data_IF_511342159839
#
_entry.id   IF_511342159839
#
_cell.length_a   1.000
_cell.length_b   1.000
_cell.length_c   1.000
_cell.angle_alpha   90.00
_cell.angle_beta   90.00
_cell.angle_gamma   90.00
#
_symmetry.space_group_name_H-M   'P 1'
#
loop_
_entity.id
_entity.type
_entity.pdbx_description
1 polymer ?
#
# COMPACT_ATOMS: atom_id res chain seq x y z
N UNK A 1 -5.31 -9.00 52.92
CA UNK A 1 -4.66 -8.53 52.04
C UNK A 1 -5.03 -8.53 50.21
N UNK A 2 -6.26 -8.24 50.01
CA UNK A 2 -6.63 -8.36 48.51
C UNK A 2 -7.57 -7.18 48.38
N UNK A 3 -7.06 -6.07 48.24
CA UNK A 3 -8.18 -4.83 47.65
C UNK A 3 -7.66 -3.81 46.36
N UNK A 4 -6.36 -4.35 45.61
CA UNK A 4 -5.78 -3.05 44.74
C UNK A 4 -6.03 -3.51 43.72
N UNK A 5 -6.83 -4.59 43.05
CA UNK A 5 -6.61 -4.69 41.75
C UNK A 5 -8.20 -4.62 40.92
N UNK A 6 -8.17 -3.62 40.98
CA UNK A 6 -9.21 -2.86 40.40
C UNK A 6 -8.34 -2.21 38.68
N UNK A 7 -8.37 -2.70 37.65
CA UNK A 7 -7.80 -2.23 36.35
C UNK A 7 -8.19 -0.95 35.70
N UNK A 8 -9.55 -0.45 36.39
CA UNK A 8 -10.09 0.87 35.66
C UNK A 8 -9.49 2.12 36.33
N UNK A 9 -8.58 2.18 37.26
CA UNK A 9 -8.82 3.06 38.16
C UNK A 9 -7.78 4.40 37.44
N UNK A 10 -7.42 3.84 36.30
CA UNK A 10 -6.67 4.95 34.93
C UNK A 10 -7.15 5.08 33.90
N UNK A 11 -8.14 5.14 33.48
CA UNK A 11 -8.22 5.91 31.96
C UNK A 11 -8.40 6.67 32.32
N UNK A 12 -7.72 7.82 31.42
CA UNK A 12 -7.47 9.11 30.98
C UNK A 12 -9.15 9.86 30.62
N UNK A 13 -9.14 10.87 31.35
CA UNK A 13 -11.02 11.57 30.86
C UNK A 13 -11.30 12.17 29.21
N UNK A 14 -9.65 11.89 28.37
CA UNK A 14 -10.32 12.18 26.79
C UNK A 14 -10.83 10.98 26.80
N UNK A 15 -11.18 9.73 26.74
CA UNK A 15 -11.89 8.58 26.39
C UNK A 15 -13.38 8.58 26.63
N UNK A 16 -13.48 9.40 27.29
CA UNK A 16 -14.95 8.94 27.57
C UNK A 16 -15.64 10.33 27.03
N UNK A 17 -15.39 11.21 26.66
CA UNK A 17 -15.80 12.16 25.32
C UNK A 17 -15.85 11.67 24.44
N UNK A 18 -14.58 11.03 23.79
CA UNK A 18 -14.63 10.11 22.44
C UNK A 18 -15.96 9.07 22.25
N UNK A 19 -15.57 8.30 23.70
CA UNK A 19 -16.96 7.28 23.64
C UNK A 19 -18.72 7.57 23.32
N UNK A 20 -18.68 8.34 24.21
CA UNK A 20 -20.26 9.02 24.45
C UNK A 20 -20.32 10.13 22.70
N UNK A 21 -19.61 10.19 21.92
CA UNK A 21 -19.97 10.77 21.25
C UNK A 21 -20.17 9.32 19.77
N UNK A 22 -19.62 8.43 19.90
CA UNK A 22 -19.62 7.14 19.05
C UNK A 22 -21.17 6.47 19.88
N UNK A 23 -21.13 6.52 21.19
CA UNK A 23 -22.87 6.05 22.08
C UNK A 23 -23.72 6.86 21.24
N UNK A 24 -23.55 8.10 20.90
CA UNK A 24 -24.73 8.98 20.04
C UNK A 24 -24.77 8.62 19.04
N UNK A 25 -24.20 8.56 17.77
CA UNK A 25 -23.78 8.06 16.90
C UNK A 25 -24.65 6.48 16.66
N UNK A 26 -24.25 6.04 17.21
CA UNK A 26 -24.63 4.69 17.56
C UNK A 26 -26.31 4.57 17.49
N UNK A 27 -26.88 5.22 18.67
CA UNK A 27 -28.06 5.86 19.07
C UNK A 27 -28.63 6.07 17.63
N UNK A 28 -28.37 7.26 17.84
CA UNK A 28 -28.96 7.92 16.29
C UNK A 28 -29.54 7.31 14.96
N UNK A 29 -28.50 6.46 14.75
CA UNK A 29 -28.44 5.56 13.71
C UNK A 29 -29.40 4.49 14.14
N UNK A 30 -29.88 3.61 14.89
CA UNK A 30 -30.80 2.80 15.80
C UNK A 30 -31.98 3.43 15.86
N UNK A 31 -32.06 4.38 15.77
CA UNK A 31 -33.60 5.58 15.79
C UNK A 31 -33.87 5.54 14.39
N UNK A 32 -33.44 5.44 13.09
CA UNK A 32 -33.55 6.04 11.98
C UNK A 32 -33.93 4.31 11.41
N UNK A 33 -33.80 3.92 11.76
CA UNK A 33 -33.93 2.23 10.91
C UNK A 33 -35.67 1.97 10.63
N UNK A 34 -36.47 2.25 9.78
CA UNK A 34 -38.00 2.35 9.35
C UNK A 34 -38.04 0.68 10.04
N UNK A 35 -39.35 0.45 10.52
CA UNK A 35 -39.97 -1.03 11.37
C UNK A 35 -40.05 -1.69 10.20
N UNK A 36 -39.79 -2.83 9.98
CA UNK A 36 -39.68 -4.11 9.49
C UNK A 36 -41.08 -4.69 10.57
N UNK A 37 -42.36 -4.21 9.87
CA UNK A 37 -43.62 -4.70 9.91
C UNK A 37 -43.83 -6.05 9.77
N UNK A 38 -43.90 -6.64 10.74
CA UNK A 38 -44.51 -8.51 10.04
C UNK A 38 -46.08 -8.49 10.20
N UNK A 39 -46.11 -8.78 8.60
CA UNK A 39 -47.58 -9.01 8.42
C UNK A 39 -47.37 -10.68 8.09
N UNK A 40 -47.68 -11.61 8.90
CA UNK A 40 -48.45 -13.18 8.54
C UNK A 40 -49.49 -12.97 7.68
N UNK A 41 -49.54 -13.13 6.19
CA UNK A 41 -50.61 -13.86 5.61
C UNK A 41 -50.98 -15.03 5.11
N UNK A 42 -52.14 -15.60 5.62
CA UNK A 42 -52.28 -16.72 5.26
C UNK A 42 -52.59 -17.50 4.22
N UNK A 43 -52.00 -18.42 3.78
CA UNK A 43 -52.59 -19.40 2.36
C UNK A 43 -54.35 -19.11 2.38
N UNK A 44 -54.74 -18.80 1.25
CA UNK A 44 -56.06 -19.40 1.11
C UNK A 44 -56.38 -19.31 -0.76
N UNK A 45 -57.15 -20.03 -1.08
CA UNK A 45 -56.88 -20.40 -2.51
C UNK A 45 -57.99 -19.41 -3.12
N UNK A 46 -57.98 -19.10 -4.38
CA UNK A 46 -59.30 -19.27 -5.53
C UNK A 46 -60.20 -19.75 -5.83
N UNK A 47 -61.08 -19.60 -6.60
CA UNK A 47 -61.14 -18.46 -7.58
C UNK A 47 -62.66 -18.27 -7.35
N UNK A 48 -62.77 -16.87 -8.60
CA UNK A 48 -64.01 -16.66 -9.23
C UNK A 48 -64.20 -15.50 -9.45
N UNK A 49 -63.81 -14.99 -11.04
CA UNK A 49 -64.82 -14.79 -12.05
C UNK A 49 -64.75 -13.03 -11.92
N UNK A 50 -65.00 -11.97 -13.17
CA UNK A 50 -65.08 -12.89 -14.26
C UNK A 50 -65.05 -11.67 -15.16
N UNK A 51 -64.29 -11.12 -16.44
CA UNK A 51 -64.58 -10.18 -17.56
C UNK A 51 -64.59 -9.03 -17.29
N UNK A 52 -63.90 -7.61 -17.78
CA UNK A 52 -64.17 -7.88 -19.29
C UNK A 52 -62.66 -6.40 -20.08
N UNK A 53 -62.06 -6.43 -20.96
CA UNK A 53 -61.85 -6.03 -21.76
C UNK A 53 -60.69 -4.91 -21.44
N UNK A 54 -59.83 -4.80 -22.50
CA UNK A 54 -58.58 -3.53 -22.82
C UNK A 54 -57.10 -4.02 -23.18
N UNK A 55 -57.00 -4.47 -24.68
CA UNK A 55 -55.55 -4.41 -24.46
C UNK A 55 -54.95 -3.36 -24.60
N UNK A 56 -53.21 -3.78 -24.78
CA UNK A 56 -52.21 -4.44 -25.69
C UNK A 56 -50.89 -4.50 -25.36
N UNK A 57 -50.29 -5.73 -26.07
CA UNK A 57 -49.20 -6.33 -25.58
C UNK A 57 -47.98 -5.91 -25.62
N UNK A 58 -46.93 -5.69 -24.60
CA UNK A 58 -45.51 -5.72 -24.78
C UNK A 58 -44.80 -7.28 -24.45
N UNK A 59 -43.77 -7.54 -25.37
CA UNK A 59 -42.99 -9.08 -25.32
C UNK A 59 -41.53 -8.54 -24.02
N UNK A 60 -41.57 -9.85 -23.48
CA UNK A 60 -40.22 -10.44 -23.41
C UNK A 60 -39.21 -10.17 -23.57
N UNK A 61 -38.54 -10.07 -22.32
CA UNK A 61 -36.82 -10.20 -22.93
C UNK A 61 -36.41 -11.08 -21.01
N UNK A 62 -36.10 -12.55 -21.77
CA UNK A 62 -35.81 -13.29 -20.57
C UNK A 62 -33.86 -12.70 -20.74
N UNK A 63 -33.08 -11.94 -19.58
CA UNK A 63 -31.61 -11.50 -19.62
C UNK A 63 -31.25 -12.87 -19.04
N UNK A 64 -30.73 -14.24 -19.12
CA UNK A 64 -30.04 -14.86 -18.64
C UNK A 64 -28.81 -14.05 -18.06
N UNK A 65 -28.17 -14.94 -16.93
CA UNK A 65 -27.01 -14.74 -16.59
C UNK A 65 -26.34 -13.63 -15.41
N UNK A 66 -26.70 -13.90 -14.23
CA UNK A 66 -25.72 -13.88 -12.90
C UNK A 66 -25.57 -14.79 -12.06
N UNK A 67 -24.93 -15.77 -12.29
CA UNK A 67 -24.37 -16.43 -11.27
C UNK A 67 -23.08 -17.58 -11.24
N UNK A 68 -22.08 -16.70 -12.22
CA UNK A 68 -20.66 -17.09 -12.17
C UNK A 68 -19.52 -16.01 -12.28
N UNK A 69 -19.77 -15.97 -10.99
CA UNK A 69 -18.18 -15.24 -10.12
C UNK A 69 -17.37 -16.66 -9.88
N UNK A 70 -17.51 -16.74 -10.62
CA UNK A 70 -15.62 -17.89 -10.80
C UNK A 70 -14.97 -16.82 -10.12
N UNK A 71 -13.78 -16.96 -9.56
CA UNK A 71 -13.14 -16.59 -8.99
C UNK A 71 -11.82 -16.06 -9.89
N UNK A 72 -11.74 -14.43 -9.20
CA UNK A 72 -11.43 -13.98 -10.69
C UNK A 72 -9.78 -14.81 -10.24
N UNK A 73 -9.56 -14.61 -11.08
CA UNK A 73 -7.79 -15.60 -11.26
C UNK A 73 -7.14 -14.02 -11.39
N UNK A 74 -6.23 -13.45 -9.88
CA UNK A 74 -5.28 -12.85 -9.88
C UNK A 74 -4.16 -12.87 -10.75
N UNK A 75 -4.36 -12.99 -11.37
CA UNK A 75 -3.12 -12.70 -12.12
C UNK A 75 -2.59 -11.69 -11.55
N UNK A 76 -1.41 -12.45 -10.94
CA UNK A 76 -0.41 -11.65 -10.35
C UNK A 76 0.61 -10.95 -11.15
N UNK A 77 -0.19 -10.00 -12.06
CA UNK A 77 0.62 -8.86 -12.30
C UNK A 77 1.79 -8.07 -11.54
N UNK A 78 2.66 -8.84 -11.23
CA UNK A 78 3.96 -8.49 -10.32
C UNK A 78 4.00 -6.79 -10.69
N UNK A 79 3.27 -6.05 -10.17
CA UNK A 79 2.66 -4.81 -10.24
C UNK A 79 4.42 -4.12 -10.78
N UNK A 80 4.52 -3.49 -11.79
CA UNK A 80 5.62 -2.59 -12.42
C UNK A 80 6.40 -1.65 -11.14
N UNK A 81 7.26 -2.09 -10.58
CA UNK A 81 8.12 -1.23 -9.45
C UNK A 81 8.31 -0.12 -10.05
N UNK A 82 8.40 0.76 -9.63
CA UNK A 82 9.82 2.46 -10.19
C UNK A 82 10.52 2.35 -9.36
N UNK A 83 12.09 1.96 -9.81
CA UNK A 83 13.16 1.84 -8.55
C UNK A 83 13.99 3.44 -9.46
N UNK A 84 13.88 4.01 -8.14
CA UNK A 84 15.56 5.33 -8.91
C UNK A 84 16.47 5.27 -7.53
N UNK A 85 17.93 6.02 -7.91
CA UNK A 85 18.72 5.76 -7.02
C UNK A 85 18.87 7.34 -7.43
N UNK A 86 19.02 8.31 -6.47
CA UNK A 86 19.79 9.85 -6.64
C UNK A 86 20.26 9.97 -5.32
N UNK A 87 21.30 11.43 -5.61
CA UNK A 87 21.67 11.69 -4.70
C UNK A 87 20.85 12.59 -3.27
N UNK A 88 21.42 12.83 -2.40
CA UNK A 88 20.70 13.53 -0.99
C UNK A 88 21.44 14.24 -0.30
N UNK A 89 21.06 15.29 0.35
CA UNK A 89 21.52 15.72 1.54
C UNK A 89 20.28 16.06 2.84
N UNK A 90 21.31 16.24 3.79
CA UNK A 90 21.00 16.53 5.37
C UNK A 90 20.28 17.98 5.12
N UNK A 91 20.92 18.78 4.46
CA UNK A 91 20.19 19.80 4.67
C UNK A 91 19.72 20.66 3.40
N UNK A 92 19.32 21.75 3.54
CA UNK A 92 18.09 22.09 2.10
C UNK A 92 19.38 22.93 1.58
N UNK A 93 18.91 23.07 0.46
CA UNK A 93 19.69 23.74 -0.96
C UNK A 93 18.19 24.10 -1.65
N UNK A 94 18.99 25.48 -2.24
CA UNK A 94 17.94 25.80 -3.13
C UNK A 94 18.02 24.57 -4.48
N UNK A 95 16.65 24.49 -5.10
CA UNK A 95 16.59 23.21 -6.36
C UNK A 95 16.60 21.73 -5.64
N UNK A 96 16.55 21.32 -4.68
CA UNK A 96 16.85 20.02 -3.74
C UNK A 96 15.00 19.60 -3.29
N UNK A 97 14.81 19.10 -3.75
CA UNK A 97 13.52 18.35 -3.36
C UNK A 97 12.85 17.42 -1.92
N UNK A 98 12.99 18.29 -1.23
CA UNK A 98 12.26 17.52 0.45
C UNK A 98 11.76 16.31 -0.13
N UNK A 99 12.03 15.04 0.78
CA UNK A 99 11.23 13.91 1.02
C UNK A 99 11.77 13.21 2.91
N UNK A 100 10.48 12.49 3.02
CA UNK A 100 10.48 11.55 3.89
C UNK A 100 11.16 10.14 3.77
N UNK A 101 11.79 9.93 4.61
CA UNK A 101 12.49 8.43 4.72
C UNK A 101 11.53 7.42 4.95
N UNK A 102 10.96 6.37 4.77
CA UNK A 102 9.78 5.63 5.23
C UNK A 102 10.01 4.79 6.13
N UNK A 103 11.35 4.34 6.13
CA UNK A 103 11.96 3.52 7.36
C UNK A 103 11.75 4.16 8.79
N UNK A 104 12.46 5.33 8.52
CA UNK A 104 13.09 6.38 9.77
C UNK A 104 12.27 6.98 9.97
N UNK A 105 11.46 7.55 9.37
CA UNK A 105 11.06 9.35 9.48
C UNK A 105 11.69 10.01 8.85
N UNK A 106 13.25 10.03 9.08
CA UNK A 106 13.71 11.27 8.64
C UNK A 106 13.50 12.05 7.45
N UNK A 107 14.45 13.39 7.26
CA UNK A 107 14.02 14.45 6.27
C UNK A 107 15.41 14.01 5.25
N UNK A 108 15.10 14.17 4.37
CA UNK A 108 16.07 14.17 3.38
C UNK A 108 15.66 14.94 2.20
N UNK A 109 16.99 15.63 1.10
CA UNK A 109 16.70 17.14 0.18
C UNK A 109 17.54 16.47 -1.08
N UNK A 110 16.55 15.84 -2.15
CA UNK A 110 16.61 14.96 -2.92
C UNK A 110 17.23 15.89 -4.41
N UNK A 111 17.93 15.38 -4.63
CA UNK A 111 18.90 16.10 -6.17
C UNK A 111 17.69 15.63 -7.14
N UNK A 112 17.54 16.44 -8.67
CA UNK A 112 16.48 16.22 -9.52
C UNK A 112 17.11 15.37 -10.19
N UNK A 113 18.40 14.91 -10.40
CA UNK A 113 18.94 14.40 -11.24
C UNK A 113 18.92 12.49 -10.84
N UNK A 114 18.43 11.75 -11.93
CA UNK A 114 17.89 10.55 -11.75
C UNK A 114 18.86 9.70 -12.03
N UNK A 115 19.95 8.99 -10.90
CA UNK A 115 21.50 8.41 -11.82
C UNK A 115 20.89 7.07 -12.48
N UNK A 116 20.27 6.60 -11.18
CA UNK A 116 20.21 5.03 -12.36
C UNK A 116 18.50 4.42 -11.97
N UNK A 117 17.67 3.87 -13.05
CA UNK A 117 16.60 3.67 -12.94
C UNK A 117 16.77 1.65 -13.05
N UNK A 118 15.38 1.86 -13.38
CA UNK A 118 15.07 0.17 -13.34
C UNK A 118 15.81 -0.55 -14.49
N UNK A 119 16.01 0.52 -15.74
CA UNK A 119 16.61 -0.08 -17.07
C UNK A 119 18.68 -0.22 -16.96
N UNK A 120 18.71 0.46 -16.02
CA UNK A 120 20.19 0.48 -15.45
C UNK A 120 20.16 -1.30 -14.63
N UNK A 121 19.13 -1.80 -14.26
CA UNK A 121 19.47 -3.19 -13.78
C UNK A 121 19.42 -4.23 -14.31
N UNK A 122 20.30 -5.13 -13.68
CA UNK A 122 20.38 -6.60 -14.52
C UNK A 122 19.92 -7.61 -14.00
N UNK A 123 19.89 -7.79 -13.21
CA UNK A 123 19.53 -8.75 -11.82
C UNK A 123 18.76 -8.00 -9.91
N UNK A 124 18.34 -8.65 -9.69
CA UNK A 124 17.74 -8.17 -8.68
C UNK A 124 17.05 -9.54 -7.76
N UNK A 125 17.49 -9.44 -6.32
CA UNK A 125 17.17 -10.49 -5.50
C UNK A 125 16.77 -10.32 -4.37
N UNK A 126 16.04 -11.09 -3.48
CA UNK A 126 15.68 -11.09 -2.00
C UNK A 126 16.84 -11.44 -1.21
N UNK A 127 16.98 -11.03 0.16
CA UNK A 127 18.19 -11.18 1.13
C UNK A 127 17.44 -11.47 2.27
N UNK A 128 18.38 -11.71 3.34
CA UNK A 128 17.69 -11.13 4.94
C UNK A 128 18.43 -10.02 4.87
N UNK A 129 17.07 -9.71 5.96
CA UNK A 129 17.67 -8.35 6.58
C UNK A 129 18.59 -8.38 7.56
N UNK A 130 18.70 -7.01 8.40
CA UNK A 130 19.24 -6.79 9.86
C UNK A 130 18.86 -7.90 10.64
N UNK A 131 17.25 -7.61 10.72
CA UNK A 131 16.89 -8.09 11.73
C UNK A 131 16.17 -9.52 10.78
N UNK A 132 15.98 -10.42 12.48
CA UNK A 132 15.33 -11.65 12.10
C UNK A 132 14.00 -12.07 11.67
N UNK A 133 13.71 -12.02 10.58
CA UNK A 133 12.77 -12.79 9.47
C UNK A 133 12.06 -11.04 8.96
N UNK A 134 12.79 -9.92 8.71
CA UNK A 134 13.31 -8.75 7.83
C UNK A 134 13.76 -9.39 6.75
N UNK A 135 13.43 -8.76 5.62
CA UNK A 135 14.20 -8.90 4.10
C UNK A 135 14.68 -7.45 3.85
N UNK A 136 15.39 -7.36 2.73
CA UNK A 136 16.06 -6.37 1.59
C UNK A 136 16.39 -6.84 -0.05
N UNK A 137 16.48 -6.10 -0.60
CA UNK A 137 16.92 -6.40 -1.55
C UNK A 137 18.07 -6.06 -2.67
N UNK A 138 18.71 -7.04 -2.77
CA UNK A 138 20.08 -6.71 -3.37
C UNK A 138 19.98 -6.61 -4.98
N UNK A 139 20.74 -5.19 -5.07
CA UNK A 139 20.74 -5.19 -6.81
C UNK A 139 21.50 -4.93 -7.48
N UNK A 140 21.94 -5.40 -8.37
CA UNK A 140 23.27 -5.73 -9.63
C UNK A 140 22.65 -4.66 -11.03
N UNK A 141 23.58 -3.41 -10.93
CA UNK A 141 23.31 -2.97 -11.99
C UNK A 141 24.29 -3.49 -13.22
N UNK A 142 23.52 -3.19 -14.31
CA UNK A 142 23.86 -3.74 -15.76
C UNK A 142 25.41 -2.78 -15.67
N UNK A 143 26.10 -3.08 -16.95
CA UNK A 143 27.32 -2.26 -17.25
C UNK A 143 27.22 -0.70 -17.55
N UNK A 144 26.39 -0.48 -18.07
CA UNK A 144 25.99 1.25 -18.37
C UNK A 144 25.37 1.57 -16.87
N UNK A 145 24.79 0.90 -16.30
CA UNK A 145 23.99 1.71 -14.74
C UNK A 145 25.39 1.66 -14.17
N UNK A 146 26.36 0.85 -13.81
CA UNK A 146 27.55 0.70 -13.13
C UNK A 146 27.95 1.80 -13.29
N UNK A 147 28.73 2.30 -14.40
CA UNK A 147 28.93 3.26 -14.84
C UNK A 147 28.92 4.52 -14.50
N UNK A 148 27.25 4.84 -14.86
CA UNK A 148 26.58 5.82 -14.24
C UNK A 148 26.91 6.18 -12.99
N UNK A 149 26.74 5.45 -12.01
CA UNK A 149 27.01 5.05 -10.90
C UNK A 149 28.40 5.61 -10.48
N UNK A 150 29.27 5.03 -10.90
CA UNK A 150 30.59 5.15 -10.28
C UNK A 150 30.98 6.68 -10.58
N UNK A 151 30.60 7.42 -11.89
CA UNK A 151 30.94 8.67 -12.42
C UNK A 151 30.11 9.44 -11.25
N UNK A 152 28.73 9.38 -11.20
CA UNK A 152 27.61 10.05 -10.26
C UNK A 152 28.22 10.00 -8.26
N UNK A 153 29.09 9.09 -7.95
CA UNK A 153 29.43 8.83 -7.08
C UNK A 153 30.60 9.20 -6.38
N UNK A 154 31.43 8.82 -7.53
CA UNK A 154 32.85 9.60 -7.49
C UNK A 154 33.66 10.61 -6.52
N UNK A 155 32.82 11.73 -6.70
CA UNK A 155 32.71 12.77 -6.09
C UNK A 155 31.99 13.37 -4.52
N UNK A 156 30.93 12.16 -4.35
CA UNK A 156 30.10 12.77 -3.73
C UNK A 156 30.24 11.56 -2.10
N UNK A 157 31.29 10.86 -1.93
CA UNK A 157 31.58 10.12 -0.90
C UNK A 157 31.40 11.24 0.43
N UNK A 158 31.05 10.70 1.43
CA UNK A 158 30.23 11.60 3.03
C UNK A 158 28.77 11.54 2.29
N UNK A 159 27.94 12.09 1.24
CA UNK A 159 26.86 12.69 1.08
C UNK A 159 25.74 11.15 1.23
N UNK A 160 24.70 11.24 1.20
CA UNK A 160 23.31 10.45 1.21
C UNK A 160 23.27 9.96 -0.36
N UNK A 161 23.09 8.88 -0.32
CA UNK A 161 22.16 8.47 -1.92
C UNK A 161 21.04 7.80 -1.40
N UNK A 162 19.70 8.29 -2.04
CA UNK A 162 18.85 7.92 -1.90
C UNK A 162 18.25 7.10 -2.72
N UNK A 163 16.89 5.72 -2.28
CA UNK A 163 16.70 4.54 -3.03
C UNK A 163 15.18 4.86 -2.97
N UNK A 164 14.96 4.96 -3.95
CA UNK A 164 13.24 5.66 -3.91
C UNK A 164 12.38 4.30 -4.74
N UNK A 165 11.33 3.94 -4.34
CA UNK A 165 10.39 3.08 -4.86
C UNK A 165 9.16 3.36 -5.20
N UNK A 166 8.64 4.02 -6.47
CA UNK A 166 7.59 4.63 -6.58
C UNK A 166 7.32 6.23 -6.45
N UNK A 167 8.58 6.52 -6.34
CA UNK A 167 8.97 8.27 -6.07
C UNK A 167 8.75 8.22 -4.50
N UNK A 168 8.98 7.35 -3.48
CA UNK A 168 8.89 7.31 -2.20
C UNK A 168 10.42 6.83 -1.42
N UNK A 169 11.10 7.94 -1.05
CA UNK A 169 12.28 7.21 -0.52
C UNK A 169 12.40 6.27 0.48
N UNK A 170 12.55 4.88 0.28
CA UNK A 170 12.97 3.99 1.01
C UNK A 170 13.90 3.88 2.43
N UNK A 171 15.06 4.30 1.45
CA UNK A 171 16.05 4.39 2.61
C UNK A 171 17.33 5.27 1.93
N UNK A 172 18.26 6.26 2.49
CA UNK A 172 19.04 6.89 2.51
C UNK A 172 20.79 7.23 2.83
N UNK A 173 21.23 5.75 2.99
CA UNK A 173 22.84 5.41 3.21
C UNK A 173 23.33 6.51 3.01
N UNK A 174 24.43 6.51 4.11
CA UNK A 174 26.02 7.68 3.10
C UNK A 174 26.82 6.50 2.59
N UNK A 175 26.94 7.32 1.59
CA UNK A 175 27.97 7.24 0.94
C UNK A 175 29.09 7.19 1.05
N UNK A 176 30.09 5.87 1.85
CA UNK A 176 31.22 5.44 2.19
C UNK A 176 32.51 5.46 1.11
N UNK A 177 31.83 4.71 -0.04
CA UNK A 177 32.87 4.64 -1.22
C UNK A 177 32.05 5.15 -2.87
N UNK A 178 32.58 5.04 -3.62
CA UNK A 178 31.84 4.91 -5.06
C UNK A 178 31.58 3.73 -5.32
N UNK A 179 30.19 3.21 -5.39
CA UNK A 179 29.57 2.83 -6.30
C UNK A 179 29.42 2.40 -7.64
N UNK A 180 29.82 1.08 -7.83
CA UNK A 180 30.28 0.46 -8.57
C UNK A 180 28.72 -0.24 -9.17
N UNK A 181 28.91 -1.81 -9.09
CA UNK A 181 27.66 -1.97 -10.04
C UNK A 181 26.51 -3.02 -8.90
N UNK A 182 27.05 -2.75 -7.91
CA UNK A 182 26.05 -3.53 -6.37
C UNK A 182 25.75 -2.91 -5.62
N UNK A 183 23.67 -2.85 -5.25
CA UNK A 183 23.67 -1.92 -4.11
C UNK A 183 22.47 -3.05 -3.29
N UNK A 184 22.18 -2.55 -2.21
CA UNK A 184 21.41 -3.39 -1.31
C UNK A 184 20.46 -2.21 -0.82
N UNK A 185 19.09 -2.36 -0.90
CA UNK A 185 17.84 -1.91 -0.62
C UNK A 185 17.40 -2.04 0.65
N UNK A 186 17.84 -1.82 1.87
CA UNK A 186 17.36 -2.04 3.26
C UNK A 186 15.89 -2.12 3.43
N UNK A 187 14.80 -2.44 3.25
CA UNK A 187 13.79 -2.32 3.19
C UNK A 187 12.55 -2.82 4.85
N UNK A 188 13.36 -3.55 5.35
CA UNK A 188 13.01 -3.92 6.85
C UNK A 188 11.84 -4.63 6.06
N UNK A 189 11.33 -5.26 5.05
CA UNK A 189 10.27 -5.65 4.54
C UNK A 189 9.94 -7.18 5.31
N UNK A 190 8.56 -7.15 4.93
CA UNK A 190 8.19 -8.86 4.35
C UNK A 190 9.03 -9.52 3.47
N UNK A 191 8.76 -11.09 3.77
CA UNK A 191 9.69 -11.15 2.33
C UNK A 191 8.26 -11.24 0.97
N UNK A 192 7.10 -11.58 1.51
CA UNK A 192 6.46 -11.26 0.30
C UNK A 192 6.82 -9.88 -0.34
N UNK A 193 6.43 -8.83 0.79
CA UNK A 193 7.05 -7.51 0.06
C UNK A 193 8.50 -7.27 -0.89
N UNK A 194 9.60 -7.88 0.03
CA UNK A 194 11.15 -8.14 -1.02
C UNK A 194 10.32 -8.79 -2.22
N UNK A 195 9.91 -9.93 -2.08
CA UNK A 195 9.91 -10.32 -3.48
C UNK A 195 8.85 -9.70 -4.56
N UNK A 196 7.79 -9.00 -4.09
CA UNK A 196 7.23 -8.49 -4.87
C UNK A 196 8.01 -7.15 -5.43
N UNK A 197 9.09 -6.40 -4.74
CA UNK A 197 9.76 -5.51 -4.94
C UNK A 197 11.04 -5.80 -5.87
N UNK A 198 11.80 -7.27 -5.41
CA UNK A 198 12.47 -7.62 -6.30
C UNK A 198 12.30 -8.24 -7.79
N UNK A 199 11.03 -8.77 -8.10
CA UNK A 199 10.48 -9.30 -9.53
C UNK A 199 9.76 -8.00 -10.03
N UNK A 200 9.16 -6.78 -9.38
CA UNK A 200 8.92 -5.72 -10.21
C UNK A 200 9.99 -4.64 -10.52
N UNK A 201 11.35 -4.72 -10.18
CA UNK A 201 12.56 -4.57 -10.68
C UNK A 201 13.13 -4.81 -11.75
N UNK A 202 12.77 -6.41 -12.06
CA UNK A 202 13.14 -6.79 -13.40
C UNK A 202 12.35 -6.84 -14.74
N UNK A 203 10.67 -6.30 -14.48
CA UNK A 203 9.78 -6.41 -16.09
C UNK A 203 9.98 -5.19 -16.30
N UNK A 204 10.30 -5.94 -17.64
CA UNK A 204 10.52 -5.01 -18.94
C UNK A 204 9.01 -5.22 -19.28
#
# INVERSE_FOLDING_TARGET
MLRDADPLRHEPPRLEEERDGIRRAVLAAASEAPSRSSMRWRINRTPAALLAAGAVSVLSVAVLGSKIWSGGSATLHAAAVRFEMRLADTAFSPGLREARIALTGGVVYLHQEIIVTNDDISDSQVIDGERPSRFGVAVTLNAAGAEKMRRATARHVGELIAMLIDGEVITAPRLRSPIGASAVLSCDCTKAEAERIANGMRIR
#
